data_IF_453584571298
#
_entry.id   IF_453584571298
#
_cell.length_a   1.000
_cell.length_b   1.000
_cell.length_c   1.000
_cell.angle_alpha   90.00
_cell.angle_beta   90.00
_cell.angle_gamma   90.00
#
_symmetry.space_group_name_H-M   'P 1'
#
loop_
_entity.id
_entity.type
_entity.pdbx_description
1 polymer ?
#
# COMPACT_ATOMS: atom_id res chain seq x y z
N UNK A 1 -3.37 3.29 40.28
CA UNK A 1 -3.41 2.73 39.36
C UNK A 1 -3.46 1.19 39.82
N UNK A 2 -4.17 0.52 39.39
CA UNK A 2 -4.46 -0.55 39.35
C UNK A 2 -3.52 -1.42 38.39
N UNK A 3 -2.50 -2.26 37.99
CA UNK A 3 -2.16 -3.07 36.97
C UNK A 3 -2.59 -3.57 36.37
N UNK A 4 -2.70 -3.01 35.05
CA UNK A 4 -3.78 -3.64 33.99
C UNK A 4 -2.76 -4.84 33.39
N UNK A 5 -3.46 -6.18 34.05
CA UNK A 5 -2.74 -7.24 33.42
C UNK A 5 -2.66 -7.11 31.97
N UNK A 6 -1.42 -7.45 31.80
CA UNK A 6 -1.12 -7.60 29.63
C UNK A 6 -1.63 -8.49 29.44
N UNK A 7 -2.68 -8.72 29.13
CA UNK A 7 -3.47 -10.06 28.39
C UNK A 7 -2.81 -10.28 27.12
N UNK A 8 -2.04 -11.48 26.72
CA UNK A 8 -1.77 -11.85 25.27
C UNK A 8 -2.52 -11.48 24.44
N UNK A 9 -2.07 -10.97 23.59
CA UNK A 9 -3.02 -10.92 22.06
C UNK A 9 -2.58 -11.87 21.19
N UNK A 10 -1.27 -12.75 21.17
CA UNK A 10 -1.52 -13.52 20.28
C UNK A 10 -1.83 -15.32 20.73
N UNK A 11 -3.43 -15.23 20.57
CA UNK A 11 -3.61 -16.61 21.12
C UNK A 11 -4.31 -17.88 19.75
N UNK A 12 -4.33 -18.54 19.93
CA UNK A 12 -4.41 -19.27 19.50
C UNK A 12 -5.67 -19.32 18.45
N UNK A 13 -6.61 -18.61 18.47
CA UNK A 13 -7.71 -17.83 17.65
C UNK A 13 -6.86 -16.84 16.60
N UNK A 14 -6.54 -15.74 17.22
CA UNK A 14 -5.80 -15.11 16.36
C UNK A 14 -4.78 -15.89 15.09
N UNK A 15 -3.70 -16.79 15.37
CA UNK A 15 -3.01 -17.16 14.79
C UNK A 15 -3.92 -18.19 13.56
N UNK A 16 -5.03 -18.81 13.82
CA UNK A 16 -5.94 -19.34 13.19
C UNK A 16 -6.37 -18.49 12.38
N UNK A 17 -7.17 -16.77 12.31
CA UNK A 17 -7.38 -16.24 11.59
C UNK A 17 -6.08 -16.02 10.58
N UNK A 18 -4.76 -15.47 11.31
CA UNK A 18 -3.68 -15.22 10.37
C UNK A 18 -3.53 -16.53 9.03
N UNK A 19 -3.36 -17.38 9.98
CA UNK A 19 -3.61 -18.80 9.02
C UNK A 19 -4.12 -18.71 7.71
N UNK A 20 -5.38 -18.76 8.05
CA UNK A 20 -6.91 -18.50 7.30
C UNK A 20 -6.86 -17.16 6.17
N UNK A 21 -5.86 -16.23 6.54
CA UNK A 21 -5.62 -15.44 5.36
C UNK A 21 -4.43 -15.41 4.60
N UNK A 22 -3.35 -16.17 5.48
CA UNK A 22 -2.59 -16.73 4.62
C UNK A 22 -2.95 -17.87 3.70
N UNK A 23 -3.26 -19.09 3.99
CA UNK A 23 -4.26 -19.72 2.92
C UNK A 23 -5.21 -19.78 2.16
N UNK A 24 -6.05 -18.45 2.51
CA UNK A 24 -7.50 -18.37 1.64
C UNK A 24 -6.98 -16.89 0.92
N UNK A 25 -6.80 -15.74 1.94
CA UNK A 25 -6.67 -14.62 1.14
C UNK A 25 -5.42 -14.29 0.21
N UNK A 26 -4.47 -15.00 0.45
CA UNK A 26 -3.11 -14.71 -0.30
C UNK A 26 -3.29 -15.23 -1.80
N UNK A 27 -3.73 -16.70 -1.70
CA UNK A 27 -4.00 -17.40 -3.21
C UNK A 27 -5.06 -16.24 -4.26
N UNK A 28 -6.23 -16.24 -3.38
CA UNK A 28 -7.37 -15.27 -4.13
C UNK A 28 -6.38 -14.23 -4.58
N UNK A 29 -5.56 -13.00 -4.04
CA UNK A 29 -5.43 -12.14 -4.45
C UNK A 29 -4.24 -12.63 -5.73
N UNK A 30 -3.08 -13.59 -5.86
CA UNK A 30 -2.41 -13.74 -6.55
C UNK A 30 -3.23 -14.58 -7.55
N UNK A 31 -4.04 -15.37 -7.54
CA UNK A 31 -4.96 -15.59 -8.73
C UNK A 31 -5.49 -14.29 -9.39
N UNK A 32 -5.98 -13.77 -8.82
CA UNK A 32 -6.84 -12.42 -9.44
C UNK A 32 -5.58 -11.77 -9.82
N UNK A 33 -4.45 -11.10 -9.39
CA UNK A 33 -3.34 -10.42 -10.08
C UNK A 33 -3.13 -11.27 -11.54
N UNK A 34 -2.95 -12.88 -11.79
CA UNK A 34 -2.22 -13.19 -12.52
C UNK A 34 -3.23 -13.16 -13.65
N UNK A 35 -4.66 -13.25 -13.42
CA UNK A 35 -5.82 -13.21 -14.62
C UNK A 35 -5.58 -11.37 -15.18
N UNK A 36 -6.11 -10.86 -13.83
CA UNK A 36 -6.23 -9.17 -14.45
C UNK A 36 -5.19 -8.47 -14.82
N UNK A 37 -3.53 -8.63 -14.31
CA UNK A 37 -3.07 -8.23 -13.76
C UNK A 37 -3.36 -6.69 -13.19
N UNK A 38 -4.32 -7.21 -12.33
CA UNK A 38 -4.43 -5.60 -11.39
C UNK A 38 -3.94 -6.23 -10.05
N UNK A 39 -3.57 -5.48 -8.90
CA UNK A 39 -3.91 -5.72 -7.71
C UNK A 39 -5.43 -5.90 -7.39
N UNK A 40 -5.35 -6.79 -6.32
CA UNK A 40 -7.00 -7.25 -5.67
C UNK A 40 -7.21 -6.21 -4.42
N UNK A 41 -8.40 -5.42 -4.74
CA UNK A 41 -7.97 -4.60 -3.32
C UNK A 41 -8.54 -5.42 -2.16
N UNK A 42 -8.62 -6.34 -1.79
CA UNK A 42 -8.87 -7.33 -0.55
C UNK A 42 -8.16 -7.20 0.52
N UNK A 43 -8.84 -5.97 0.89
CA UNK A 43 -8.88 -5.10 2.59
C UNK A 43 -8.73 -6.26 3.45
N UNK A 44 -7.91 -6.25 4.18
CA UNK A 44 -7.66 -7.11 5.42
C UNK A 44 -8.50 -6.63 6.27
N UNK A 45 -9.12 -5.75 6.47
CA UNK A 45 -10.45 -5.66 7.43
C UNK A 45 -11.56 -6.68 6.97
N UNK A 46 -11.30 -6.98 5.71
CA UNK A 46 -12.91 -8.13 5.58
C UNK A 46 -12.49 -9.50 6.71
N UNK A 47 -10.60 -9.87 7.22
CA UNK A 47 -10.68 -10.82 7.61
C UNK A 47 -10.87 -10.57 9.43
N UNK A 48 -10.71 -9.22 9.47
CA UNK A 48 -10.75 -8.88 11.28
C UNK A 48 -12.20 -8.99 11.28
N UNK A 49 -12.92 -8.62 10.20
CA UNK A 49 -14.70 -7.97 10.44
C UNK A 49 -15.60 -9.67 10.32
N UNK A 50 -14.93 -10.62 9.62
CA UNK A 50 -15.37 -12.00 9.14
C UNK A 50 -15.13 -12.70 10.65
N UNK A 51 -13.69 -12.90 11.12
CA UNK A 51 -13.56 -13.55 12.18
C UNK A 51 -14.29 -13.05 13.52
N UNK A 52 -14.47 -11.64 13.76
CA UNK A 52 -14.81 -11.36 14.89
C UNK A 52 -16.36 -11.37 15.10
N UNK A 53 -17.08 -11.55 13.89
CA UNK A 53 -18.45 -12.33 13.54
C UNK A 53 -18.28 -13.77 13.65
N UNK A 54 -17.67 -13.91 13.10
CA UNK A 54 -17.83 -15.56 13.54
C UNK A 54 -17.54 -16.21 15.25
N UNK A 55 -16.83 -15.40 15.68
CA UNK A 55 -16.09 -15.31 16.97
C UNK A 55 -17.28 -14.99 17.78
N UNK A 56 -17.90 -13.94 17.67
CA UNK A 56 -19.44 -13.37 17.93
C UNK A 56 -20.19 -14.67 17.77
N UNK A 57 -20.52 -15.04 16.91
CA UNK A 57 -21.76 -16.41 17.11
C UNK A 57 -21.25 -17.60 17.32
N UNK A 58 -19.98 -18.04 17.81
CA UNK A 58 -19.68 -18.89 18.07
C UNK A 58 -19.81 -18.70 19.83
N UNK A 59 -20.34 -17.71 20.13
CA UNK A 59 -20.84 -17.25 21.74
C UNK A 59 -19.21 -16.52 22.73
N UNK A 60 -18.22 -16.61 21.71
CA UNK A 60 -16.97 -16.09 22.30
C UNK A 60 -15.75 -14.89 21.47
N UNK A 61 -16.36 -13.54 21.77
CA UNK A 61 -15.95 -12.85 21.14
C UNK A 61 -14.62 -12.46 21.56
N UNK A 62 -13.77 -11.84 20.19
CA UNK A 62 -12.51 -11.93 20.58
C UNK A 62 -12.53 -10.35 21.59
N UNK A 63 -10.99 -10.50 22.12
CA UNK A 63 -10.44 -10.14 22.72
C UNK A 63 -9.99 -8.29 22.16
N UNK A 64 -9.88 -7.48 22.85
CA UNK A 64 -9.17 -5.76 22.17
C UNK A 64 -7.47 -6.25 21.63
N UNK A 65 -7.13 -7.17 21.99
CA UNK A 65 -5.37 -7.50 22.27
C UNK A 65 -5.46 -8.48 20.85
N UNK A 66 -6.47 -9.37 21.02
CA UNK A 66 -6.59 -10.37 19.67
C UNK A 66 -6.64 -9.75 18.61
N UNK A 67 -7.94 -8.85 18.14
CA UNK A 67 -8.14 -7.79 17.56
C UNK A 67 -6.82 -6.85 16.96
N UNK A 68 -6.03 -6.50 18.06
CA UNK A 68 -5.12 -5.46 17.47
C UNK A 68 -4.07 -6.40 16.93
N UNK A 69 -3.48 -7.72 17.46
CA UNK A 69 -2.61 -8.18 16.09
C UNK A 69 -2.82 -8.43 15.09
N UNK A 70 -4.60 -9.16 14.73
CA UNK A 70 -4.71 -9.02 13.24
C UNK A 70 -4.61 -7.82 12.49
N UNK A 71 -5.12 -6.76 13.35
CA UNK A 71 -4.99 -5.43 12.83
C UNK A 71 -3.29 -4.82 12.36
N UNK A 72 -2.25 -5.25 13.12
CA UNK A 72 -0.91 -4.83 12.90
C UNK A 72 -0.42 -5.51 11.70
N UNK A 73 -1.08 -7.39 12.15
CA UNK A 73 -0.34 -8.08 11.30
C UNK A 73 -0.72 -7.90 9.58
N UNK A 74 -2.00 -7.30 9.53
CA UNK A 74 -3.36 -6.92 8.30
C UNK A 74 -2.52 -7.07 6.92
N UNK A 75 -0.94 -5.72 6.76
CA UNK A 75 -0.35 -5.46 6.18
C UNK A 75 0.23 -6.02 5.60
N UNK A 76 1.35 -7.17 6.64
CA UNK A 76 2.13 -7.98 6.28
C UNK A 76 1.85 -8.98 5.04
N UNK A 77 0.72 -9.90 5.58
CA UNK A 77 0.11 -10.45 4.39
C UNK A 77 -0.05 -10.43 3.27
N UNK A 78 -0.67 -8.88 3.06
CA UNK A 78 -0.85 -8.50 1.70
C UNK A 78 0.98 -8.12 1.29
N UNK A 79 2.33 -7.33 1.29
CA UNK A 79 3.04 -6.76 1.49
C UNK A 79 4.08 -8.11 1.05
N UNK A 80 4.00 -9.21 1.74
CA UNK A 80 4.54 -10.73 1.27
C UNK A 80 3.90 -10.88 -0.34
N UNK A 81 2.87 -11.28 0.23
CA UNK A 81 2.15 -11.82 -1.18
C UNK A 81 2.21 -11.02 -2.44
N UNK A 82 2.60 -9.52 -2.25
CA UNK A 82 3.25 -9.00 -3.38
C UNK A 82 5.25 -8.64 -3.84
N UNK A 83 5.81 -9.37 -2.60
CA UNK A 83 7.50 -9.30 -2.66
C UNK A 83 7.85 -10.53 -3.51
N UNK A 84 7.20 -11.41 -3.19
CA UNK A 84 7.59 -13.03 -3.62
C UNK A 84 6.68 -13.30 -4.76
N UNK A 85 5.73 -12.86 -5.15
CA UNK A 85 4.67 -12.71 -6.07
C UNK A 85 4.59 -11.62 -6.89
N UNK A 86 3.56 -11.99 -7.83
CA UNK A 86 3.32 -10.16 -8.28
C UNK A 86 3.76 -9.41 -8.68
N UNK A 87 4.94 -10.21 -9.18
CA UNK A 87 5.92 -8.96 -10.27
C UNK A 87 6.84 -8.46 -9.06
N UNK A 88 6.76 -8.91 -7.56
CA UNK A 88 7.73 -8.21 -6.69
C UNK A 88 9.65 -9.07 -7.11
N UNK A 89 10.72 -8.11 -6.17
CA UNK A 89 11.67 -8.61 -6.75
C UNK A 89 12.18 -10.25 -6.41
N UNK A 90 11.72 -10.64 -5.21
CA UNK A 90 11.59 -11.90 -4.93
C UNK A 90 10.63 -13.07 -5.62
N UNK A 91 10.03 -12.12 -7.09
CA UNK A 91 9.22 -13.72 -7.67
C UNK A 91 10.07 -14.18 -8.51
N UNK A 92 10.45 -15.21 -8.46
CA UNK A 92 11.17 -15.91 -8.61
C UNK A 92 10.75 -16.44 -10.17
N UNK A 93 9.44 -16.84 -10.44
CA UNK A 93 8.87 -17.14 -11.83
C UNK A 93 9.22 -16.15 -12.56
N UNK A 94 8.76 -14.71 -12.76
CA UNK A 94 9.02 -13.51 -12.85
C UNK A 94 10.53 -13.54 -13.34
N UNK A 95 11.44 -13.39 -12.33
CA UNK A 95 12.69 -13.93 -12.56
C UNK A 95 13.47 -14.40 -13.60
N UNK A 96 13.08 -15.98 -13.84
CA UNK A 96 13.11 -16.79 -14.34
C UNK A 96 12.95 -16.28 -15.85
N UNK A 97 11.46 -16.05 -15.96
CA UNK A 97 11.25 -15.82 -17.38
C UNK A 97 11.87 -14.51 -17.87
N UNK A 98 12.25 -13.51 -17.37
CA UNK A 98 13.15 -12.28 -17.57
C UNK A 98 14.56 -12.51 -17.72
N UNK A 99 15.20 -13.71 -17.19
CA UNK A 99 16.41 -13.65 -17.10
C UNK A 99 16.56 -14.77 -18.63
N UNK A 100 15.99 -15.57 -18.96
CA UNK A 100 15.49 -16.51 -20.29
C UNK A 100 14.37 -15.91 -21.27
N UNK A 101 13.81 -14.82 -21.53
CA UNK A 101 13.48 -14.57 -22.29
C UNK A 101 13.83 -14.68 -23.76
N UNK A 102 12.89 -14.65 -24.88
CA UNK A 102 14.06 -14.67 -25.74
C UNK A 102 14.88 -12.75 -26.37
N UNK A 103 14.27 -11.62 -25.40
CA UNK A 103 14.61 -10.42 -25.56
C UNK A 103 15.33 -10.73 -24.77
N UNK A 104 15.80 -10.78 -24.11
CA UNK A 104 17.12 -11.19 -23.14
C UNK A 104 18.45 -12.14 -23.93
N UNK A 105 17.43 -12.70 -24.34
CA UNK A 105 18.77 -14.10 -25.35
C UNK A 105 19.33 -13.19 -26.28
N UNK A 106 18.17 -12.28 -27.14
CA UNK A 106 18.89 -11.82 -28.34
C UNK A 106 19.59 -10.62 -27.60
N UNK A 107 20.05 -9.82 -26.90
CA UNK A 107 20.85 -8.88 -26.02
C UNK A 107 22.05 -9.61 -25.75
N UNK A 108 21.63 -10.58 -25.64
CA UNK A 108 23.22 -11.34 -24.73
C UNK A 108 23.28 -11.10 -23.28
N UNK A 109 22.06 -11.08 -22.93
CA UNK A 109 21.86 -10.74 -20.91
C UNK A 109 22.14 -12.09 -20.49
N UNK A 110 21.30 -13.00 -21.00
CA UNK A 110 21.21 -14.05 -20.19
C UNK A 110 22.36 -14.96 -19.95
N UNK A 111 23.39 -15.01 -20.33
CA UNK A 111 24.66 -15.32 -19.77
C UNK A 111 25.22 -14.80 -18.40
N UNK A 112 25.03 -13.72 -18.27
CA UNK A 112 25.60 -12.85 -16.95
C UNK A 112 24.55 -13.05 -16.21
N UNK A 113 23.67 -13.93 -16.04
CA UNK A 113 22.27 -13.88 -15.10
C UNK A 113 23.06 -14.89 -13.70
N UNK A 114 22.93 -14.38 -12.73
CA UNK A 114 23.79 -15.31 -11.74
C UNK A 114 22.93 -16.49 -11.08
N UNK A 115 23.00 -17.17 -10.78
CA UNK A 115 22.92 -18.49 -10.11
C UNK A 115 22.24 -18.39 -8.90
N UNK A 116 22.75 -17.42 -8.39
CA UNK A 116 22.11 -16.94 -6.56
C UNK A 116 20.65 -16.46 -7.44
N UNK A 117 20.54 -15.75 -8.23
CA UNK A 117 18.53 -14.87 -8.95
C UNK A 117 17.97 -15.78 -9.19
N UNK A 118 18.31 -16.86 -10.22
CA UNK A 118 17.62 -17.70 -11.14
C UNK A 118 18.80 -18.95 -11.26
N UNK A 119 18.37 -19.95 -11.27
CA UNK A 119 18.58 -21.13 -11.35
C UNK A 119 19.29 -20.91 -13.19
N UNK A 120 20.05 -21.67 -13.33
CA UNK A 120 20.83 -22.05 -14.97
C UNK A 120 19.55 -22.51 -15.85
N UNK A 121 19.16 -22.02 -17.17
CA UNK A 121 18.05 -22.29 -17.95
C UNK A 121 18.36 -23.76 -18.41
N UNK A 122 19.36 -24.72 -18.41
CA UNK A 122 19.38 -26.00 -18.18
C UNK A 122 18.26 -26.81 -16.96
N UNK A 123 18.32 -26.26 -15.81
CA UNK A 123 17.76 -27.00 -14.78
C UNK A 123 16.00 -26.40 -14.81
N UNK A 124 15.81 -25.16 -15.25
CA UNK A 124 14.66 -24.82 -14.97
C UNK A 124 14.29 -25.66 -16.47
N UNK A 125 14.44 -26.09 -17.58
CA UNK A 125 14.24 -26.89 -18.93
C UNK A 125 13.40 -28.42 -18.25
N UNK A 126 15.09 -28.66 -17.59
CA UNK A 126 14.51 -30.14 -17.00
C UNK A 126 13.34 -29.99 -15.49
N UNK A 127 13.52 -29.12 -14.74
CA UNK A 127 11.73 -28.78 -13.80
C UNK A 127 10.61 -29.52 -14.96
N UNK A 128 10.75 -27.89 -15.47
CA UNK A 128 9.62 -28.06 -16.77
C UNK A 128 9.13 -29.05 -17.50
N UNK A 129 9.72 -29.83 -17.55
CA UNK A 129 9.80 -31.48 -18.15
C UNK A 129 9.70 -32.73 -17.64
N UNK A 130 10.12 -32.47 -15.96
CA UNK A 130 9.93 -33.13 -15.32
C UNK A 130 8.04 -32.93 -14.54
N UNK A 131 7.88 -32.07 -14.41
CA UNK A 131 6.74 -31.51 -13.98
C UNK A 131 7.07 -31.53 -12.30
N UNK A 132 7.66 -31.72 -11.96
CA UNK A 132 7.89 -31.20 -10.14
C UNK A 132 7.40 -30.37 -10.01
N UNK A 133 7.09 -29.83 -8.27
CA UNK A 133 6.74 -28.91 -7.88
C UNK A 133 8.24 -27.56 -7.99
N UNK A 134 7.67 -27.24 -9.05
CA UNK A 134 9.17 -25.45 -9.07
C UNK A 134 9.93 -25.50 -7.90
N UNK A 135 9.04 -25.31 -6.87
CA UNK A 135 9.36 -24.20 -5.47
C UNK A 135 10.20 -25.75 -5.14
N UNK A 136 10.21 -26.68 -4.71
CA UNK A 136 10.54 -27.80 -3.98
C UNK A 136 12.12 -28.28 -4.19
N UNK A 137 12.38 -28.08 -5.94
CA UNK A 137 13.79 -28.30 -5.83
C UNK A 137 14.79 -27.47 -5.43
N UNK A 138 16.01 -28.46 -4.65
CA UNK A 138 16.83 -28.16 -4.02
C UNK A 138 18.20 -27.03 -5.41
N UNK A 139 17.36 -26.80 -6.26
CA UNK A 139 18.08 -25.57 -7.38
C UNK A 139 17.61 -24.38 -6.99
N UNK A 140 16.40 -24.26 -6.48
CA UNK A 140 15.76 -22.95 -6.10
C UNK A 140 16.55 -22.64 -4.21
N UNK A 141 17.03 -23.20 -3.97
CA UNK A 141 17.32 -23.18 -2.07
C UNK A 141 17.55 -21.83 -2.29
N UNK A 142 18.90 -21.70 -3.07
CA UNK A 142 19.74 -20.48 -2.51
C UNK A 142 19.04 -19.02 -3.23
N UNK A 143 18.42 -18.99 -3.94
CA UNK A 143 17.14 -17.82 -4.44
C UNK A 143 16.69 -17.87 -3.52
N UNK A 144 15.82 -18.98 -2.84
CA UNK A 144 14.84 -18.68 -2.07
C UNK A 144 15.57 -18.24 -0.40
N UNK A 145 16.69 -18.61 -0.26
CA UNK A 145 17.16 -18.55 1.08
C UNK A 145 17.24 -16.81 1.15
N UNK A 146 18.40 -16.56 -0.20
CA UNK A 146 18.05 -14.86 -0.21
C UNK A 146 17.20 -14.46 0.00
N UNK A 147 15.96 -14.56 -0.37
CA UNK A 147 14.40 -14.14 -0.28
C UNK A 147 14.28 -14.11 1.12
N UNK A 148 14.35 -14.97 1.34
CA UNK A 148 14.07 -15.13 3.12
C UNK A 148 14.55 -14.63 4.37
N UNK A 149 16.29 -14.33 3.51
CA UNK A 149 16.84 -13.77 4.41
C UNK A 149 17.05 -12.09 4.56
N UNK A 150 16.63 -11.50 3.18
CA UNK A 150 15.76 -10.06 2.80
C UNK A 150 14.65 -10.22 3.53
N UNK A 151 13.84 -10.97 3.82
CA UNK A 151 12.48 -10.77 4.75
C UNK A 151 12.72 -10.61 6.09
N UNK A 152 13.91 -11.26 6.36
CA UNK A 152 13.94 -11.00 7.57
C UNK A 152 14.83 -9.68 8.30
N UNK A 153 15.89 -9.30 6.95
CA UNK A 153 16.06 -7.57 7.92
C UNK A 153 15.04 -6.62 7.35
N UNK A 154 14.39 -6.62 6.33
CA UNK A 154 13.57 -6.17 6.05
C UNK A 154 12.39 -6.02 7.67
N UNK A 155 11.90 -7.15 8.15
CA UNK A 155 11.45 -6.86 9.43
C UNK A 155 12.18 -6.22 10.29
N UNK A 156 13.46 -6.61 10.42
CA UNK A 156 14.19 -6.25 11.59
C UNK A 156 14.61 -4.77 11.46
N UNK A 157 14.34 -4.03 10.07
CA UNK A 157 14.41 -2.81 10.05
C UNK A 157 13.33 -2.43 10.13
N UNK A 158 12.27 -2.17 9.74
CA UNK A 158 10.55 -2.22 10.33
C UNK A 158 10.31 -2.31 11.32
N UNK A 159 11.01 -3.16 12.27
CA UNK A 159 10.54 -2.94 13.73
C UNK A 159 11.22 -1.93 14.39
N UNK A 160 12.76 -1.42 14.19
CA UNK A 160 13.68 -0.56 14.34
C UNK A 160 13.31 0.73 13.83
N UNK A 161 12.82 1.45 12.83
CA UNK A 161 11.68 2.34 12.17
C UNK A 161 11.13 2.51 12.76
N UNK A 162 9.86 1.56 13.24
CA UNK A 162 8.36 1.75 13.92
C UNK A 162 8.57 2.24 15.74
N UNK A 163 9.93 1.98 16.14
CA UNK A 163 10.47 2.04 17.28
C UNK A 163 11.34 3.82 17.60
N UNK A 164 11.62 4.20 15.88
CA UNK A 164 12.23 5.58 15.98
C UNK A 164 11.06 6.57 15.89
N UNK A 165 10.46 6.03 15.21
CA UNK A 165 8.91 7.03 14.22
C UNK A 165 8.23 6.92 15.34
N UNK A 166 7.64 5.83 16.13
CA UNK A 166 7.15 6.09 17.91
C UNK A 166 8.07 7.35 18.68
N UNK A 167 9.11 7.19 18.82
CA UNK A 167 9.56 8.11 19.81
C UNK A 167 9.36 9.47 19.05
N UNK A 168 9.48 9.78 18.17
CA UNK A 168 9.83 10.77 17.36
C UNK A 168 8.22 11.63 17.39
N UNK A 169 7.34 10.70 16.60
CA UNK A 169 6.22 11.77 16.59
C UNK A 169 5.41 11.36 17.15
N UNK A 170 5.08 10.26 18.63
CA UNK A 170 3.87 10.06 19.55
C UNK A 170 5.08 11.15 20.56
N UNK A 171 6.00 10.10 21.16
CA UNK A 171 6.23 10.68 22.60
C UNK A 171 6.89 12.31 22.48
N UNK A 172 7.73 12.61 21.32
CA UNK A 172 8.06 14.16 21.68
C UNK A 172 6.95 15.08 20.16
N UNK A 173 6.38 14.39 19.12
CA UNK A 173 5.65 15.60 18.61
C UNK A 173 4.42 15.34 19.13
N UNK A 174 3.74 14.64 19.63
CA UNK A 174 2.44 13.98 20.42
C UNK A 174 1.89 14.69 18.88
N UNK A 175 2.21 14.00 17.61
CA UNK A 175 1.06 13.83 16.63
C UNK A 175 -0.63 12.97 17.29
N UNK A 176 -1.53 13.65 15.96
CA UNK A 176 -3.02 13.02 16.66
C UNK A 176 -3.55 11.52 15.87
N UNK A 177 -2.56 11.31 14.28
CA UNK A 177 -2.63 10.62 13.62
C UNK A 177 -3.80 9.89 13.39
N UNK A 178 -4.89 10.89 12.72
CA UNK A 178 -6.57 10.84 13.08
C UNK A 178 -6.64 8.95 12.02
N UNK A 179 -6.04 8.94 11.11
CA UNK A 179 -6.22 7.61 10.58
C UNK A 179 -6.03 6.25 11.85
N UNK A 180 -4.79 6.26 12.32
CA UNK A 180 -4.86 5.48 13.52
C UNK A 180 -5.61 5.48 14.17
N UNK A 181 -5.94 6.23 14.87
CA UNK A 181 -7.31 6.90 15.76
C UNK A 181 -8.47 6.27 15.18
N UNK A 182 -9.04 6.10 13.81
CA UNK A 182 -9.92 5.87 13.64
C UNK A 182 -10.38 4.20 13.38
N UNK A 183 -8.89 3.85 13.08
CA UNK A 183 -8.66 2.04 12.89
C UNK A 183 -8.55 1.46 14.66
N UNK A 184 -7.81 2.57 15.38
CA UNK A 184 -8.13 1.75 16.69
C UNK A 184 -9.28 2.03 17.18
N UNK A 185 -10.26 2.86 17.14
CA UNK A 185 -11.73 2.98 17.32
C UNK A 185 -12.36 2.24 17.04
N UNK A 186 -12.79 1.82 15.62
CA UNK A 186 -13.08 -0.03 14.89
C UNK A 186 -12.75 -0.94 15.72
N UNK A 187 -11.79 -1.18 15.57
CA UNK A 187 -11.05 -2.51 16.86
C UNK A 187 -11.63 -2.37 18.27
N UNK A 188 -12.07 -1.32 19.11
CA UNK A 188 -12.83 -0.85 20.41
C UNK A 188 -13.91 -1.38 19.94
N UNK A 189 -14.88 -0.67 19.03
CA UNK A 189 -15.90 -0.99 19.04
C UNK A 189 -16.50 -2.19 18.52
N UNK A 190 -15.69 -3.00 17.86
CA UNK A 190 -16.08 -4.48 17.59
C UNK A 190 -15.82 -5.63 18.80
N UNK A 191 -14.92 -4.73 19.92
CA UNK A 191 -14.21 -5.83 20.96
C UNK A 191 -15.55 -5.41 22.67
N UNK A 192 -15.64 -3.85 22.32
CA UNK A 192 -16.74 -3.38 23.16
C UNK A 192 -17.94 -3.73 22.78
N UNK A 193 -18.52 -4.00 22.02
CA UNK A 193 -19.54 -3.94 21.00
C UNK A 193 -20.95 -3.11 22.14
N UNK A 194 -20.24 -1.56 22.23
CA UNK A 194 -21.20 -0.75 22.12
C UNK A 194 -22.53 -0.29 21.29
N UNK A 195 -24.25 -0.40 21.55
CA UNK A 195 -24.96 -0.99 20.93
C UNK A 195 -24.90 0.19 20.16
N UNK A 196 -24.28 1.55 20.66
CA UNK A 196 -24.84 3.01 19.18
C UNK A 196 -23.44 2.86 18.19
N UNK A 197 -22.06 2.66 18.66
CA UNK A 197 -21.14 2.42 18.06
C UNK A 197 -21.26 1.38 17.13
N UNK A 198 -21.67 -0.06 17.68
CA UNK A 198 -21.90 -1.02 16.50
C UNK A 198 -23.13 -0.65 15.71
N UNK A 199 -23.90 0.31 15.79
CA UNK A 199 -25.03 0.75 14.93
C UNK A 199 -24.64 1.51 13.51
N UNK A 200 -23.38 2.19 14.18
CA UNK A 200 -22.86 3.09 13.23
C UNK A 200 -21.82 2.43 12.17
N UNK A 201 -21.25 1.84 12.93
CA UNK A 201 -20.08 0.77 12.14
C UNK A 201 -21.13 -0.07 11.43
N UNK A 202 -21.80 -0.97 12.06
CA UNK A 202 -22.95 -1.57 10.42
C UNK A 202 -23.59 -1.15 9.48
N UNK A 203 -23.64 -0.14 10.15
CA UNK A 203 -24.68 0.87 9.22
C UNK A 203 -23.94 1.36 8.56
N UNK A 204 -22.67 2.14 8.71
CA UNK A 204 -21.40 2.64 7.30
C UNK A 204 -20.59 1.31 6.81
N UNK A 205 -20.70 -0.09 7.34
CA UNK A 205 -20.85 -1.38 6.53
C UNK A 205 -21.35 -1.56 5.24
N UNK A 206 -22.43 -1.67 5.81
CA UNK A 206 -24.08 -2.18 4.95
C UNK A 206 -23.45 -0.70 3.82
N UNK A 207 -23.44 0.13 4.17
CA UNK A 207 -23.98 1.22 3.08
C UNK A 207 -22.72 1.35 1.60
N UNK A 208 -20.93 1.21 2.46
CA UNK A 208 -20.35 0.75 1.84
C UNK A 208 -20.55 -0.59 0.88
N UNK A 209 -20.42 -1.43 1.41
CA UNK A 209 -20.87 -2.83 1.13
C UNK A 209 -21.90 -2.45 -0.45
N UNK A 210 -22.98 -2.01 -0.45
CA UNK A 210 -24.12 -1.64 -1.15
C UNK A 210 -23.51 -0.47 -2.14
N UNK A 211 -23.03 0.27 -2.07
CA UNK A 211 -22.61 1.26 -2.66
C UNK A 211 -21.07 0.14 -3.20
N UNK A 212 -20.96 -0.52 -3.00
CA UNK A 212 -19.06 -1.18 -3.83
C UNK A 212 -19.86 -1.81 -4.80
N UNK A 213 -21.05 -2.79 -4.06
CA UNK A 213 -22.00 -3.55 -4.83
C UNK A 213 -22.30 -3.38 -6.49
N UNK A 214 -22.91 -2.07 -6.33
CA UNK A 214 -23.65 -1.40 -7.13
C UNK A 214 -22.52 -0.29 -8.38
N UNK A 215 -21.66 0.16 -7.52
CA UNK A 215 -20.51 0.81 -8.50
C UNK A 215 -19.24 -0.13 -9.03
N UNK A 216 -18.74 -0.68 -8.14
CA UNK A 216 -17.57 -1.83 -9.00
C UNK A 216 -18.22 -3.09 -8.88
N UNK A 217 -18.22 -4.24 -8.09
CA UNK A 217 -18.65 -5.21 -7.84
C UNK A 217 -19.78 -5.68 -9.27
N UNK A 218 -20.76 -5.41 -8.95
CA UNK A 218 -21.92 -5.71 -10.55
C UNK A 218 -21.24 -5.16 -12.06
N UNK A 219 -20.59 -4.32 -11.93
CA UNK A 219 -20.04 -3.58 -13.95
C UNK A 219 -19.19 -4.24 -13.98
N UNK A 220 -17.82 -4.75 -12.73
CA UNK A 220 -16.61 -5.83 -13.03
C UNK A 220 -17.03 -7.29 -13.68
N UNK A 221 -18.60 -7.54 -12.59
CA UNK A 221 -18.49 -9.02 -12.92
C UNK A 221 -19.65 -9.04 -14.19
N UNK A 222 -20.63 -8.44 -14.88
CA UNK A 222 -21.34 -8.14 -15.56
C UNK A 222 -20.53 -7.54 -16.64
N UNK A 223 -20.28 -6.60 -16.36
CA UNK A 223 -19.61 -5.55 -17.51
C UNK A 223 -18.97 -5.96 -18.79
N UNK A 224 -17.98 -7.21 -18.98
CA UNK A 224 -17.47 -7.87 -20.54
C UNK A 224 -18.21 -8.97 -20.69
N UNK A 225 -19.48 -9.47 -19.68
CA UNK A 225 -20.21 -10.13 -20.76
C UNK A 225 -21.52 -8.89 -21.63
N UNK A 226 -21.73 -7.99 -21.35
CA UNK A 226 -22.66 -6.48 -21.55
C UNK A 226 -22.11 -5.55 -22.61
N UNK A 227 -21.05 -5.48 -22.73
CA UNK A 227 -20.11 -4.53 -23.40
C UNK A 227 -19.19 -5.55 -24.61
N UNK A 228 -18.79 -6.62 -24.22
CA UNK A 228 -17.89 -7.14 -24.99
C UNK A 228 -18.04 -8.68 -25.86
N UNK A 229 -19.70 -9.16 -25.52
CA UNK A 229 -20.05 -10.74 -26.23
C UNK A 229 -19.38 -11.62 -25.13
N UNK A 230 -18.52 -11.38 -24.14
CA UNK A 230 -17.49 -12.49 -23.91
C UNK A 230 -16.61 -12.19 -22.57
N UNK A 231 -15.83 -12.92 -22.18
CA UNK A 231 -14.89 -12.48 -21.28
C UNK A 231 -13.63 -11.61 -21.30
N UNK A 232 -13.51 -10.23 -21.91
CA UNK A 232 -12.89 -9.46 -21.90
C UNK A 232 -12.39 -8.88 -20.97
N UNK A 233 -11.55 -8.83 -20.44
CA UNK A 233 -11.09 -8.27 -18.97
C UNK A 233 -10.59 -6.96 -19.17
N UNK A 234 -12.01 -6.00 -19.24
CA UNK A 234 -11.33 -4.73 -19.01
C UNK A 234 -12.73 -4.23 -17.37
N UNK A 235 -11.82 -3.86 -17.22
CA UNK A 235 -12.63 -3.43 -15.79
C UNK A 235 -13.69 -2.24 -16.11
N UNK A 236 -15.23 -2.92 -16.04
CA UNK A 236 -16.07 -1.75 -16.55
C UNK A 236 -16.45 -1.42 -15.10
N UNK A 237 -16.12 0.58 -15.25
CA UNK A 237 -16.72 0.91 -14.06
C UNK A 237 -18.27 1.12 -14.51
N UNK A 238 -19.42 1.25 -13.36
CA UNK A 238 -20.66 1.94 -13.96
C UNK A 238 -20.25 3.70 -14.48
N UNK A 239 -20.73 4.17 -15.37
CA UNK A 239 -20.53 5.60 -16.06
C UNK A 239 -20.64 6.38 -15.07
N UNK A 240 -21.39 6.23 -13.80
CA UNK A 240 -21.24 7.29 -13.00
C UNK A 240 -20.25 7.13 -12.29
N UNK A 241 -19.63 5.71 -11.80
CA UNK A 241 -18.14 6.19 -11.09
C UNK A 241 -16.63 5.91 -12.09
N UNK A 242 -17.25 6.43 -13.09
CA UNK A 242 -15.83 6.83 -13.56
C UNK A 242 -15.00 8.24 -13.93
N UNK A 243 -14.51 8.38 -13.87
CA UNK A 243 -13.58 9.71 -14.00
C UNK A 243 -13.64 11.01 -14.88
N UNK A 244 -14.92 11.43 -14.66
CA UNK A 244 -14.96 12.82 -15.79
C UNK A 244 -14.02 13.40 -16.25
N UNK A 245 -13.30 13.50 -17.05
CA UNK A 245 -12.21 14.31 -17.56
C UNK A 245 -13.02 15.43 -18.32
N UNK A 246 -12.78 16.89 -17.99
CA UNK A 246 -13.27 17.94 -18.45
C UNK A 246 -11.97 18.71 -19.00
N UNK A 247 -10.73 18.31 -19.06
CA UNK A 247 -9.69 18.91 -20.06
C UNK A 247 -9.42 19.30 -21.31
N UNK A 248 -10.05 18.36 -22.27
CA UNK A 248 -10.31 18.51 -23.43
C UNK A 248 -11.39 19.69 -23.66
N UNK A 249 -12.17 19.78 -22.86
CA UNK A 249 -13.46 20.30 -23.19
C UNK A 249 -12.96 21.76 -22.74
N UNK A 250 -12.58 21.97 -22.00
CA UNK A 250 -11.69 23.01 -21.04
C UNK A 250 -10.76 23.88 -21.78
N UNK A 251 -9.69 22.59 -22.68
CA UNK A 251 -8.67 23.35 -22.89
C UNK A 251 -8.75 24.75 -24.52
N UNK A 252 -10.12 24.31 -24.66
CA UNK A 252 -10.82 25.14 -25.84
C UNK A 252 -10.42 26.88 -25.62
N UNK A 253 -10.76 26.85 -24.05
CA UNK A 253 -11.00 28.24 -23.61
C UNK A 253 -9.65 28.14 -22.84
N UNK A 254 -9.09 27.76 -22.33
CA UNK A 254 -8.19 27.67 -20.74
C UNK A 254 -7.29 26.80 -21.47
N UNK A 255 -6.48 26.91 -22.71
CA UNK A 255 -5.08 25.57 -22.61
C UNK A 255 -4.38 25.67 -21.62
N UNK A 256 -4.47 24.16 -21.29
CA UNK A 256 -3.13 23.34 -20.42
C UNK A 256 -3.91 23.48 -18.69
N UNK A 257 -5.11 23.71 -18.89
CA UNK A 257 -5.64 23.72 -17.53
C UNK A 257 -6.38 22.40 -17.51
N UNK A 258 -5.61 21.42 -16.61
CA UNK A 258 -6.32 19.94 -16.00
C UNK A 258 -7.45 20.00 -15.08
N UNK A 259 -8.44 19.41 -15.53
CA UNK A 259 -9.57 19.48 -14.40
C UNK A 259 -10.49 18.31 -14.53
N UNK A 260 -10.50 17.09 -13.65
CA UNK A 260 -11.21 15.76 -13.98
C UNK A 260 -11.86 16.41 -12.75
N UNK A 261 -13.06 15.30 -11.73
CA UNK A 261 -13.73 14.53 -11.05
C UNK A 261 -14.13 13.45 -11.28
N UNK A 262 -14.17 12.82 -10.39
CA UNK A 262 -15.10 11.22 -9.69
C UNK A 262 -16.00 11.35 -9.11
N UNK A 263 -17.12 10.62 -9.00
CA UNK A 263 -17.99 10.42 -8.20
C UNK A 263 -17.74 8.96 -7.32
N UNK A 264 -16.75 8.11 -7.74
CA UNK A 264 -16.20 6.86 -7.00
C UNK A 264 -15.92 7.31 -5.95
N UNK A 265 -16.22 7.05 -4.77
CA UNK A 265 -15.59 7.25 -3.22
C UNK A 265 -14.74 6.34 -2.94
N UNK A 266 -14.17 5.16 -3.65
CA UNK A 266 -13.36 4.39 -3.01
C UNK A 266 -11.81 4.40 -4.43
N UNK A 267 -11.88 4.68 -5.68
CA UNK A 267 -10.97 4.22 -6.66
C UNK A 267 -9.27 4.81 -6.43
N UNK A 268 -9.36 5.47 -5.54
CA UNK A 268 -8.05 6.51 -5.11
C UNK A 268 -7.17 6.02 -3.92
N UNK A 269 -6.24 6.24 -3.55
CA UNK A 269 -5.16 6.06 -2.37
C UNK A 269 -5.63 7.66 -1.67
N UNK A 270 -6.25 8.44 -2.41
CA UNK A 270 -6.86 9.75 -1.98
C UNK A 270 -8.26 10.18 -1.89
N UNK A 271 -8.77 8.68 -2.36
CA UNK A 271 -10.63 8.87 -2.54
C UNK A 271 -11.28 9.06 -1.05
N UNK A 272 -12.48 10.11 -1.41
CA UNK A 272 -13.39 10.81 -0.69
C UNK A 272 -13.60 10.16 1.17
N UNK A 273 -13.18 9.06 1.44
CA UNK A 273 -13.42 8.41 2.10
C UNK A 273 -12.23 8.52 3.33
N UNK A 274 -10.70 8.58 2.85
CA UNK A 274 -9.53 9.16 3.45
C UNK A 274 -9.84 10.46 3.71
N UNK A 275 -10.15 11.46 2.87
CA UNK A 275 -10.53 12.97 3.03
C UNK A 275 -11.40 12.90 4.34
N UNK A 276 -12.62 12.40 4.40
CA UNK A 276 -13.88 12.52 5.24
C UNK A 276 -12.80 12.36 7.23
N UNK A 277 -11.70 11.36 7.18
CA UNK A 277 -10.85 11.55 8.37
C UNK A 277 -9.81 12.14 8.53
N UNK A 278 -9.72 13.37 7.55
CA UNK A 278 -8.34 13.94 7.51
C UNK A 278 -9.04 15.49 8.18
N UNK A 279 -8.56 16.22 9.03
CA UNK A 279 -9.09 18.00 9.39
C UNK A 279 -9.18 18.68 7.86
N UNK A 280 -10.36 19.68 7.66
CA UNK A 280 -10.37 20.26 7.04
C UNK A 280 -9.25 21.28 6.33
N UNK A 281 -8.69 21.55 7.50
CA UNK A 281 -7.44 22.30 7.46
C UNK A 281 -6.29 21.82 6.12
N UNK A 282 -6.06 20.24 6.70
CA UNK A 282 -5.20 19.73 5.39
C UNK A 282 -5.85 19.13 4.19
N UNK A 283 -7.14 19.18 4.28
CA UNK A 283 -8.09 18.93 3.06
C UNK A 283 -8.03 20.14 2.61
N UNK A 284 -7.75 20.89 2.82
CA UNK A 284 -7.42 22.28 1.67
C UNK A 284 -6.40 22.59 1.53
N UNK A 285 -5.51 22.56 2.27
CA UNK A 285 -4.02 22.48 1.65
C UNK A 285 -3.71 21.72 0.24
N UNK A 286 -3.94 20.30 0.32
CA UNK A 286 -3.96 19.47 -0.90
C UNK A 286 -4.84 19.86 -1.76
N UNK A 287 -6.03 20.58 -1.61
CA UNK A 287 -6.96 21.07 -2.74
C UNK A 287 -6.41 21.96 -3.67
N UNK A 288 -5.54 22.72 -2.72
CA UNK A 288 -5.07 23.97 -3.15
C UNK A 288 -3.54 23.95 -3.60
N UNK A 289 -2.84 22.61 -3.24
CA UNK A 289 -1.59 22.45 -3.84
C UNK A 289 -2.01 21.74 -4.97
N UNK A 290 -2.68 20.55 -5.05
CA UNK A 290 -3.17 19.89 -6.34
C UNK A 290 -3.29 20.92 -7.54
N UNK A 291 -4.55 22.21 -7.47
CA UNK A 291 -4.83 23.41 -7.86
C UNK A 291 -4.04 23.55 -8.64
N UNK A 292 -3.16 24.24 -7.82
CA UNK A 292 -2.04 25.39 -8.36
C UNK A 292 -1.03 24.81 -9.17
N UNK A 293 -1.00 23.27 -8.77
CA UNK A 293 -0.02 22.86 -9.98
C UNK A 293 -0.64 22.09 -11.12
N UNK A 294 -1.90 21.70 -11.30
CA UNK A 294 -2.52 20.66 -12.31
C UNK A 294 -3.99 21.87 -13.26
N UNK A 295 -3.69 22.97 -12.39
CA UNK A 295 -4.84 23.56 -13.04
C UNK A 295 -4.10 24.87 -13.35
N UNK A 296 -3.64 25.75 -12.76
CA UNK A 296 -3.15 27.00 -12.65
C UNK A 296 -1.38 26.87 -13.40
N UNK A 297 -0.82 25.89 -12.44
CA UNK A 297 0.83 25.89 -13.18
C UNK A 297 0.96 25.06 -14.70
N UNK A 298 0.39 24.23 -15.25
CA UNK A 298 0.39 23.68 -16.67
C UNK A 298 -0.72 24.48 -16.98
N UNK A 299 -1.78 25.16 -17.25
CA UNK A 299 -1.71 26.60 -17.87
C UNK A 299 -0.71 27.34 -18.10
N UNK A 300 -0.11 27.63 -16.99
CA UNK A 300 0.93 28.82 -17.10
C UNK A 300 1.82 28.19 -18.43
N UNK A 301 2.10 26.99 -17.98
CA UNK A 301 3.55 26.58 -18.65
C UNK A 301 3.19 26.55 -20.37
N UNK A 302 2.00 26.14 -20.53
CA UNK A 302 1.20 26.17 -21.74
C UNK A 302 0.95 27.38 -22.47
N UNK A 303 0.64 28.31 -21.45
CA UNK A 303 0.67 29.58 -22.24
C UNK A 303 1.57 30.50 -22.45
N UNK A 304 2.78 29.94 -21.66
CA UNK A 304 4.19 30.70 -22.08
C UNK A 304 5.07 29.80 -22.80
N UNK A 305 4.38 28.95 -23.98
CA UNK A 305 4.70 27.72 -24.74
C UNK A 305 6.86 26.97 -24.06
N UNK A 306 6.39 26.28 -22.84
CA UNK A 306 7.60 26.33 -22.25
C UNK A 306 7.70 24.52 -22.62
N UNK A 307 7.00 24.24 -23.19
CA UNK A 307 6.89 22.74 -23.36
C UNK A 307 8.28 22.33 -24.02
N UNK A 308 9.04 21.27 -23.54
CA UNK A 308 9.87 20.69 -24.63
C UNK A 308 9.75 20.39 -25.97
N UNK A 309 10.46 20.53 -27.10
CA UNK A 309 10.07 20.10 -28.04
C UNK A 309 9.78 18.97 -28.88
N UNK A 310 10.46 17.86 -27.99
CA UNK A 310 9.68 16.64 -28.01
C UNK A 310 8.47 15.84 -27.29
N UNK A 311 7.59 16.94 -26.67
CA UNK A 311 6.30 16.96 -26.51
C UNK A 311 5.68 18.31 -26.88
N UNK A 312 5.50 18.85 -27.72
CA UNK A 312 4.25 19.87 -27.67
C UNK A 312 3.40 19.46 -27.08
N UNK A 313 2.84 20.75 -26.41
CA UNK A 313 1.09 20.41 -26.25
C UNK A 313 0.26 20.27 -27.41
N UNK A 314 -0.88 19.52 -27.10
CA UNK A 314 -1.78 18.88 -27.57
C UNK A 314 -3.26 19.55 -26.87
N UNK A 315 -4.12 20.17 -27.52
CA UNK A 315 -5.76 20.70 -26.61
C UNK A 315 -6.73 19.16 -26.24
N UNK A 316 -5.52 17.99 -27.17
CA UNK A 316 -6.89 17.03 -27.31
C UNK A 316 -6.30 15.79 -25.62
N UNK A 317 -5.44 16.68 -25.03
CA UNK A 317 -4.24 15.95 -24.11
C UNK A 317 -5.28 15.68 -22.99
N UNK A 318 -5.43 14.20 -22.36
CA UNK A 318 -6.69 14.22 -21.47
C UNK A 318 -5.83 14.45 -20.01
N UNK A 319 -6.25 14.61 -18.93
CA UNK A 319 -5.82 14.88 -17.36
C UNK A 319 -4.83 13.93 -17.50
N UNK A 320 -4.74 12.33 -17.69
CA UNK A 320 -3.51 11.70 -17.31
C UNK A 320 -2.10 12.05 -18.35
N UNK A 321 -2.35 12.49 -19.32
CA UNK A 321 -1.25 12.64 -20.62
C UNK A 321 -0.60 14.05 -19.92
N UNK A 322 -1.79 14.92 -19.61
CA UNK A 322 -1.08 16.24 -18.77
C UNK A 322 -0.32 16.18 -17.33
N UNK A 323 -0.69 15.25 -16.67
CA UNK A 323 -0.21 15.44 -15.36
C UNK A 323 1.13 14.51 -15.44
N UNK A 324 1.13 13.38 -16.45
CA UNK A 324 2.33 13.16 -16.20
C UNK A 324 3.39 13.18 -17.34
N UNK A 325 3.01 14.04 -18.34
CA UNK A 325 4.22 14.99 -19.00
C UNK A 325 4.76 16.07 -17.75
N UNK A 326 3.66 16.80 -17.70
CA UNK A 326 4.13 17.93 -16.74
C UNK A 326 5.15 17.67 -15.13
N UNK A 327 4.46 16.45 -14.79
CA UNK A 327 5.34 15.40 -13.72
C UNK A 327 6.66 15.40 -14.55
N UNK A 328 6.93 14.81 -15.47
CA UNK A 328 8.42 14.00 -15.97
C UNK A 328 8.80 15.56 -15.97
N UNK A 329 8.57 16.79 -16.72
CA UNK A 329 9.23 17.87 -16.86
C UNK A 329 9.46 18.88 -16.27
N UNK A 330 8.28 19.40 -14.79
CA UNK A 330 8.33 20.20 -14.13
C UNK A 330 8.11 20.15 -12.57
N UNK A 331 7.05 19.23 -12.79
CA UNK A 331 6.55 18.94 -11.07
C UNK A 331 7.84 17.81 -10.05
N UNK A 332 8.41 16.93 -10.82
CA UNK A 332 9.11 15.61 -10.05
C UNK A 332 10.43 16.86 -9.65
N UNK A 333 11.06 17.72 -10.39
CA UNK A 333 11.80 18.21 -8.78
C UNK A 333 11.72 19.40 -8.23
N UNK A 334 10.27 20.06 -8.76
CA UNK A 334 9.94 20.53 -7.48
C UNK A 334 9.16 20.10 -6.04
N UNK A 335 8.68 18.49 -6.70
CA UNK A 335 7.97 17.95 -5.95
C UNK A 335 9.02 17.22 -4.51
N UNK A 336 10.34 16.98 -5.16
CA UNK A 336 11.64 16.60 -4.85
C UNK A 336 12.28 17.73 -3.37
N UNK A 337 11.98 19.08 -4.17
CA UNK A 337 12.85 20.16 -3.38
C UNK A 337 11.79 20.55 -2.55
N UNK A 338 10.64 20.20 -2.32
CA UNK A 338 9.22 20.35 -1.68
C UNK A 338 9.53 19.52 -0.36
N UNK A 339 9.67 18.16 -0.73
CA UNK A 339 10.09 16.63 -0.27
C UNK A 339 10.90 17.12 1.04
N UNK A 340 12.15 17.38 0.28
CA UNK A 340 13.19 17.75 1.01
C UNK A 340 13.53 18.90 1.87
N UNK A 341 12.69 19.96 1.49
CA UNK A 341 12.05 21.10 2.49
C UNK A 341 11.17 20.68 3.37
N UNK A 342 10.21 19.66 3.56
CA UNK A 342 9.56 19.04 4.49
C UNK A 342 9.86 17.96 5.16
N UNK A 343 11.67 17.76 4.98
CA UNK A 343 12.05 16.59 5.82
C UNK A 343 13.04 17.02 6.86
N UNK A 344 13.64 18.28 5.83
CA UNK A 344 14.82 18.92 6.78
C UNK A 344 14.25 19.74 7.38
N UNK A 345 13.33 21.27 6.68
CA UNK A 345 13.12 22.30 7.51
C UNK A 345 12.53 21.67 8.63
N UNK A 346 11.72 20.71 9.47
CA UNK A 346 11.42 20.68 10.45
C UNK A 346 12.43 20.25 11.56
N UNK A 347 13.43 19.48 10.75
CA UNK A 347 15.09 19.20 11.81
C UNK A 347 16.09 19.97 11.82
N UNK A 348 15.82 21.24 11.31
CA UNK A 348 16.40 22.58 11.31
C UNK A 348 15.90 23.68 12.10
N UNK A 349 14.62 23.87 11.96
CA UNK A 349 13.64 24.44 12.84
C UNK A 349 13.64 23.69 14.41
N UNK A 350 13.92 22.89 14.84
CA UNK A 350 13.50 22.15 15.75
C UNK A 350 14.91 20.66 16.38
N UNK A 351 16.04 21.21 16.05
CA UNK A 351 16.97 19.95 16.24
C UNK A 351 16.55 19.70 17.36
N UNK A 352 16.01 21.07 18.42
CA UNK A 352 16.06 19.99 19.76
C UNK A 352 15.30 19.02 20.20
N UNK A 353 14.53 18.67 19.00
CA UNK A 353 12.97 17.69 19.11
C UNK A 353 13.36 16.66 18.71
N UNK A 354 14.82 16.40 17.64
CA UNK A 354 15.17 15.50 16.84
C UNK A 354 16.23 15.11 17.91
N UNK A 355 17.05 16.01 18.81
CA UNK A 355 18.15 15.21 19.40
C UNK A 355 17.39 14.66 21.16
N UNK A 356 16.19 15.03 21.07
CA UNK A 356 15.64 14.62 22.42
C UNK A 356 15.04 13.33 22.30
N UNK A 357 14.51 13.32 21.24
CA UNK A 357 14.19 11.96 20.22
C UNK A 357 14.95 10.43 20.25
N UNK A 358 16.22 11.11 20.02
CA UNK A 358 17.48 10.30 20.16
C UNK A 358 17.92 10.07 21.55
N UNK A 359 17.72 11.62 22.54
CA UNK A 359 17.99 10.93 23.87
C UNK A 359 17.01 10.16 24.96
N UNK A 360 15.82 10.75 24.59
CA UNK A 360 14.94 9.51 24.95
C UNK A 360 15.19 7.91 24.74
N UNK A 361 15.47 7.60 23.41
CA UNK A 361 15.28 6.04 23.19
C UNK A 361 16.71 5.80 24.03
N UNK A 362 17.90 6.86 23.89
CA UNK A 362 19.08 6.18 24.35
C UNK A 362 19.35 5.97 26.40
N UNK A 363 18.17 6.73 26.93
CA UNK A 363 18.06 7.03 28.34
C UNK A 363 16.85 5.88 28.28
N UNK A 364 16.13 5.14 27.94
CA UNK A 364 15.42 4.17 27.80
C UNK A 364 16.38 3.47 27.77
N UNK A 365 16.82 2.81 29.38
CA UNK A 365 17.71 2.28 30.03
C UNK A 365 16.47 0.51 29.80
N UNK A 366 16.78 -0.60 29.76
CA UNK A 366 15.09 -0.92 30.03
C UNK A 366 14.78 -1.45 30.75
N UNK A 367 14.13 -0.78 31.92
CA UNK A 367 13.46 -0.50 32.79
C UNK A 367 12.19 -0.05 32.84
N UNK A 368 11.14 -0.89 33.30
CA UNK A 368 10.09 -0.35 32.72
C UNK A 368 9.44 -0.36 31.45
N UNK A 369 9.46 -1.53 30.80
CA UNK A 369 8.56 -1.70 29.30
C UNK A 369 8.79 -1.00 28.47
N UNK A 370 9.99 0.03 28.13
CA UNK A 370 10.03 0.95 27.15
C UNK A 370 11.01 0.33 26.06
N UNK A 371 10.86 -0.54 25.61
CA UNK A 371 11.23 -1.23 24.11
C UNK A 371 12.85 -1.27 24.77
N UNK A 372 13.58 -1.52 23.51
CA UNK A 372 15.02 -2.03 23.16
C UNK A 372 16.10 -0.79 23.20
N UNK A 373 17.02 -0.90 23.58
CA UNK A 373 17.83 -0.21 23.60
C UNK A 373 18.77 0.65 22.23
N UNK A 374 18.87 2.27 22.57
CA UNK A 374 18.88 2.78 20.85
C UNK A 374 20.14 2.09 20.42
N UNK A 375 21.14 1.56 20.82
CA UNK A 375 22.12 1.05 20.05
C UNK A 375 21.96 -0.22 19.31
N UNK A 376 21.08 -0.86 19.56
CA UNK A 376 20.74 -1.91 18.98
C UNK A 376 20.06 -1.90 18.40
N UNK A 377 18.79 -1.12 18.11
CA UNK A 377 17.92 -0.59 16.97
C UNK A 377 19.02 0.13 15.95
N UNK A 378 19.58 1.01 16.34
CA UNK A 378 20.52 1.51 15.16
C UNK A 378 21.48 0.20 14.37
N UNK A 379 21.99 -0.46 15.06
CA UNK A 379 23.04 -1.61 14.76
C UNK A 379 21.72 -2.88 14.21
N UNK A 380 20.89 -2.76 14.16
CA UNK A 380 19.54 -3.67 13.46
C UNK A 380 19.31 -3.42 12.57
N UNK A 381 19.12 -1.58 12.62
CA UNK A 381 18.44 -1.22 11.51
C UNK A 381 19.96 -0.91 10.36
N UNK A 382 21.08 -0.57 10.85
CA UNK A 382 21.88 -0.39 9.62
C UNK A 382 22.80 -1.86 9.32
N UNK A 383 22.73 -2.84 9.74
CA UNK A 383 23.26 -4.16 9.65
C UNK A 383 21.68 -4.69 8.52
N UNK A 384 20.48 -4.64 9.54
CA UNK A 384 19.34 -4.85 7.94
C UNK A 384 19.53 -4.04 7.04
N UNK A 385 20.34 -3.23 6.68
CA UNK A 385 19.91 -1.73 5.41
C UNK A 385 21.66 -1.92 4.79
N UNK A 386 22.50 -2.48 5.14
CA UNK A 386 24.01 -3.59 4.15
C UNK A 386 24.05 -4.46 3.89
#
# INVERSE_FOLDING_TARGET
MTEQEIRPGLTWRSVLALIFSLFLVQPVMIYYYLISAQWFPLQAWIVILLWSEIAQFLGSPLTKQELFILLSFQWMASYYAMLFSMGGPYDLVKNAYMAYSPEAQALGISQYVPSWWVPPQSELIRLTMERTFLYLDPVWLIPLGIAVLALIFNMVADISMGYFTYSLYVKVEKLQFPAARAAAETVLTLAERDPLHMRILMLSILFGALYDLFVSFLPYLLGPYLASGGAAIYTVLLPIAQTFDMTPVIAHFLPGFGFAFTLNLMTSPAGYISGFILPIDICLAQFLGAFSYYCIGTHLITRFNLWPAESPYDISWPLAILVQRSQLYFYTSLTIGMALAATFLPMLIRPKSFIRAFSSLARAKGAEGEGPPLYLLLAAFLGACT
#
